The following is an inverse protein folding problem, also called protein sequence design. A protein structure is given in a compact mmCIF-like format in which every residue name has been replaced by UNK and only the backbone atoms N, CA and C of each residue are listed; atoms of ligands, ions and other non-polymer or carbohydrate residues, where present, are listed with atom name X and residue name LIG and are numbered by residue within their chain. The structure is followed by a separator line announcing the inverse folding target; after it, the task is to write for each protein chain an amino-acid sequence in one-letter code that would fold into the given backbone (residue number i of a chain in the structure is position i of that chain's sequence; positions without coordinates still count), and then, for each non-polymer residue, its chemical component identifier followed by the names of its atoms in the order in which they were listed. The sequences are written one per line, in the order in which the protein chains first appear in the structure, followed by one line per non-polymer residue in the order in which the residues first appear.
data_IF_228045698545
#
_entry.id   IF_228045698545
#
_cell.length_a   1.000
_cell.length_b   1.000
_cell.length_c   1.000
_cell.angle_alpha   90.00
_cell.angle_beta   90.00
_cell.angle_gamma   90.00
#
_symmetry.space_group_name_H-M   'P 1'
#
loop_
_entity.id
_entity.type
_entity.pdbx_description
1 polymer ?
#
# COMPACT_ATOMS: atom_id res chain seq x y z
N UNK A 1 20.69 7.78 11.70
CA UNK A 1 19.73 8.19 11.46
C UNK A 1 18.47 7.84 10.43
N UNK A 2 16.86 7.41 10.41
CA UNK A 2 16.83 7.29 10.00
C UNK A 2 15.40 6.49 9.80
N UNK A 3 14.49 5.76 9.06
CA UNK A 3 12.93 5.15 9.47
C UNK A 3 13.57 3.84 10.78
N UNK A 4 12.01 3.86 11.58
CA UNK A 4 12.92 3.06 12.79
C UNK A 4 11.19 2.65 13.32
N UNK A 5 10.70 2.12 12.55
CA UNK A 5 9.30 1.78 13.12
C UNK A 5 8.98 0.73 13.90
N UNK A 6 9.08 0.45 15.18
CA UNK A 6 9.03 -0.53 16.18
C UNK A 6 8.01 -1.54 15.71
N UNK A 7 8.10 -2.66 16.82
CA UNK A 7 6.93 -3.94 16.28
C UNK A 7 5.42 -3.03 16.78
N UNK A 8 4.58 -3.23 16.31
CA UNK A 8 3.12 -2.70 15.66
C UNK A 8 2.59 -3.68 15.07
N UNK A 9 1.22 -4.08 15.84
CA UNK A 9 0.13 -5.16 15.21
C UNK A 9 -0.73 -4.45 13.86
N UNK A 10 -1.36 -5.07 13.33
CA UNK A 10 -2.55 -4.89 11.99
C UNK A 10 -3.46 -6.44 12.27
N UNK A 11 -4.98 -5.98 11.69
CA UNK A 11 -5.32 -6.87 11.59
C UNK A 11 -6.54 -6.23 10.76
N UNK A 12 -7.25 -7.38 9.53
CA UNK A 12 -7.68 -7.47 8.81
C UNK A 12 -7.48 -6.96 7.32
N UNK A 13 -6.63 -6.47 7.03
CA UNK A 13 -5.42 -5.82 5.97
C UNK A 13 -4.31 -6.62 5.57
N UNK A 14 -4.14 -6.31 4.33
CA UNK A 14 -3.01 -6.24 4.03
C UNK A 14 -2.05 -4.99 3.87
N UNK A 15 -0.56 -5.30 4.02
CA UNK A 15 -0.19 -4.09 3.64
C UNK A 15 1.01 -4.13 2.41
N UNK A 16 1.05 -3.16 1.43
CA UNK A 16 1.48 -3.21 0.11
C UNK A 16 2.81 -2.10 0.59
N UNK A 17 3.96 -2.10 0.14
CA UNK A 17 5.17 -1.31 0.17
C UNK A 17 5.45 -1.48 -1.38
N UNK A 18 5.67 -0.54 -1.38
CA UNK A 18 6.35 0.05 -3.50
C UNK A 18 6.89 1.30 -3.13
N UNK A 19 8.72 0.89 -3.45
CA UNK A 19 9.66 2.07 -3.02
C UNK A 19 10.28 2.67 -4.21
N UNK A 20 10.44 3.65 -4.46
CA UNK A 20 11.02 4.76 -5.59
C UNK A 20 12.37 5.32 -5.68
N UNK A 21 12.82 4.90 -3.85
CA UNK A 21 14.00 5.07 -3.74
C UNK A 21 14.64 4.45 -2.40
N UNK A 22 15.66 3.89 -1.77
CA UNK A 22 16.06 3.88 -0.76
C UNK A 22 15.48 1.87 -0.47
N UNK A 23 15.72 1.92 0.93
CA UNK A 23 14.89 0.58 1.15
C UNK A 23 14.64 0.34 2.97
N UNK A 24 14.01 -0.55 2.81
CA UNK A 24 13.13 -0.89 4.09
C UNK A 24 13.64 -2.40 4.90
N UNK A 25 14.17 -2.58 5.77
CA UNK A 25 14.21 -3.83 6.32
C UNK A 25 12.70 -4.24 6.94
N UNK A 26 12.40 -4.82 6.51
CA UNK A 26 10.47 -5.64 7.08
C UNK A 26 11.47 -6.60 7.99
N UNK A 27 10.43 -6.77 8.83
CA UNK A 27 10.78 -8.52 10.37
C UNK A 27 9.12 -8.45 10.40
N UNK A 28 9.09 -9.77 10.30
CA UNK A 28 7.30 -10.10 11.21
C UNK A 28 7.29 -10.94 12.18
N UNK A 29 6.15 -11.23 12.92
CA UNK A 29 5.96 -12.33 13.94
C UNK A 29 5.81 -13.34 12.94
N UNK A 30 5.62 -13.78 12.24
CA UNK A 30 5.95 -15.23 11.43
C UNK A 30 7.48 -15.62 10.74
N UNK A 31 8.38 -14.80 11.29
CA UNK A 31 10.08 -14.78 11.08
C UNK A 31 10.33 -14.57 9.94
N UNK A 32 9.20 -13.85 9.11
CA UNK A 32 9.84 -13.10 7.54
C UNK A 32 10.69 -12.09 7.80
N UNK A 33 12.24 -12.12 7.06
CA UNK A 33 12.80 -10.97 6.83
C UNK A 33 13.12 -10.23 5.82
N UNK A 34 12.73 -9.49 5.11
CA UNK A 34 13.14 -9.09 3.64
C UNK A 34 13.62 -7.71 3.78
N UNK A 35 14.83 -7.04 2.74
CA UNK A 35 15.03 -5.65 2.61
C UNK A 35 14.18 -5.27 1.86
N UNK A 36 13.28 -4.77 1.55
CA UNK A 36 12.65 -3.97 0.31
C UNK A 36 14.02 -3.08 -0.56
N UNK A 37 13.55 -2.93 -1.70
CA UNK A 37 14.22 -1.92 -2.84
C UNK A 37 13.25 -1.57 -3.86
N UNK A 38 13.54 -0.30 -4.47
CA UNK A 38 12.95 -0.12 -5.74
C UNK A 38 12.86 -1.13 -6.43
N UNK A 39 11.52 -1.34 -7.35
CA UNK A 39 11.12 -2.85 -8.26
C UNK A 39 11.06 -3.85 -7.74
N UNK A 40 11.31 -4.30 -6.32
CA UNK A 40 10.15 -5.06 -5.32
C UNK A 40 8.98 -4.78 -4.95
N UNK A 41 7.95 -5.41 -4.30
CA UNK A 41 6.62 -4.89 -3.73
C UNK A 41 6.80 -6.22 -2.63
N UNK A 42 6.78 -5.28 -1.58
CA UNK A 42 6.08 -6.40 -0.43
C UNK A 42 4.24 -6.30 0.28
N UNK A 43 4.49 -7.33 0.42
CA UNK A 43 2.73 -7.18 0.70
C UNK A 43 2.85 -8.33 1.46
N UNK A 44 2.13 -7.94 3.01
CA UNK A 44 1.95 -8.64 4.43
C UNK A 44 0.60 -8.62 4.73
N UNK A 45 -0.11 -9.56 4.55
CA UNK A 45 -1.31 -10.11 4.88
C UNK A 45 -1.30 -10.19 6.91
N UNK A 46 -2.20 -9.19 7.33
CA UNK A 46 -2.24 -9.46 8.52
C UNK A 46 -3.14 -10.78 8.83
N UNK A 47 -4.43 -10.43 7.91
CA UNK A 47 -5.23 -11.39 8.94
C UNK A 47 -6.11 -11.81 9.92
N UNK A 48 -6.13 -12.32 10.48
CA UNK A 48 -6.16 -12.57 11.90
C UNK A 48 -5.35 -11.70 12.72
N UNK A 49 -3.99 -11.27 12.41
CA UNK A 49 -3.34 -11.07 13.51
C UNK A 49 -1.87 -11.01 13.20
N UNK A 50 -0.88 -9.71 12.59
CA UNK A 50 0.36 -10.13 12.22
C UNK A 50 1.16 -8.93 13.12
N UNK A 51 2.56 -9.15 14.16
CA UNK A 51 3.22 -7.97 14.66
C UNK A 51 4.11 -7.50 13.48
N UNK A 52 4.75 -6.54 13.41
CA UNK A 52 6.17 -6.26 12.39
C UNK A 52 6.53 -5.01 12.69
N UNK A 53 7.55 -5.02 12.13
CA UNK A 53 8.44 -3.51 12.38
C UNK A 53 9.68 -3.05 11.26
N UNK A 54 9.22 -1.87 10.82
CA UNK A 54 10.06 -1.54 9.55
C UNK A 54 10.79 -0.36 9.52
N UNK A 55 12.63 -0.71 9.31
CA UNK A 55 13.40 -0.14 9.45
C UNK A 55 14.37 0.48 8.57
N UNK A 56 15.18 1.74 8.63
CA UNK A 56 16.12 1.49 7.31
C UNK A 56 17.03 0.66 7.52
N UNK A 57 17.95 0.15 6.74
CA UNK A 57 18.76 -0.90 6.67
C UNK A 57 19.96 -0.17 7.44
N UNK A 58 21.07 -1.03 8.26
CA UNK A 58 21.93 -0.33 8.82
C UNK A 58 22.73 0.26 7.78
N UNK A 59 23.42 0.11 6.83
CA UNK A 59 24.55 0.35 5.86
C UNK A 59 23.54 1.43 5.15
N UNK A 60 22.26 1.91 4.87
CA UNK A 60 21.98 3.31 4.55
C UNK A 60 21.51 4.41 5.98
N UNK A 61 21.57 3.59 7.28
CA UNK A 61 21.76 4.30 8.00
C UNK A 61 23.07 5.49 8.49
N UNK A 62 24.05 5.15 7.94
CA UNK A 62 25.84 5.59 8.06
C UNK A 62 25.54 6.98 6.97
N UNK A 63 25.04 6.69 5.83
CA UNK A 63 25.31 7.32 5.10
C UNK A 63 23.60 8.75 4.88
N UNK A 64 22.61 8.77 5.43
CA UNK A 64 21.53 9.29 5.44
C UNK A 64 20.44 9.28 4.82
N UNK A 65 19.94 8.15 5.47
CA UNK A 65 18.53 7.37 4.03
C UNK A 65 17.55 8.21 3.36
N UNK A 66 17.86 8.18 1.99
CA UNK A 66 16.65 8.55 1.24
C UNK A 66 15.86 7.66 1.33
N UNK A 67 14.21 7.58 1.47
CA UNK A 67 13.39 7.01 1.35
C UNK A 67 11.86 7.82 0.60
N UNK A 68 11.64 7.24 -0.17
CA UNK A 68 10.75 7.81 -1.54
C UNK A 68 9.66 6.34 -2.03
N UNK A 69 8.98 6.05 -1.81
CA UNK A 69 7.67 5.51 -1.96
C UNK A 69 6.29 5.31 -1.49
N UNK A 70 5.43 4.61 -1.48
CA UNK A 70 4.16 4.18 -1.28
C UNK A 70 3.62 3.32 -0.18
N UNK A 71 3.19 3.51 0.99
CA UNK A 71 2.73 2.32 1.40
C UNK A 71 1.34 2.45 1.71
N UNK A 72 0.69 1.24 1.74
CA UNK A 72 -0.77 1.46 1.39
C UNK A 72 -1.59 -0.22 2.26
N UNK A 73 -2.67 0.47 2.80
CA UNK A 73 -3.20 -0.53 3.30
C UNK A 73 -4.45 -0.93 2.90
N UNK A 74 -4.58 -2.25 2.55
CA UNK A 74 -5.77 -3.05 1.34
C UNK A 74 -6.94 -3.66 2.74
N UNK A 75 -7.89 -2.82 2.93
CA UNK A 75 -8.68 -3.61 3.67
C UNK A 75 -8.99 -4.70 3.58
N UNK A 76 -9.38 -6.36 4.18
CA UNK A 76 -9.74 -7.46 3.27
C UNK A 76 -10.85 -7.61 3.25
N UNK A 77 -11.78 -8.49 2.31
CA UNK A 77 -13.03 -8.34 1.63
C UNK A 77 -13.93 -9.15 2.95
N UNK A 78 -14.96 -9.49 2.89
CA UNK A 78 -15.90 -9.77 3.89
C UNK A 78 -15.56 -11.87 3.30
N UNK A 79 -15.81 -12.25 4.56
CA UNK A 79 -15.15 -13.75 4.35
C UNK A 79 -13.46 -13.85 4.02
N UNK A 80 -12.69 -12.92 4.51
CA UNK A 80 -11.25 -13.23 4.20
C UNK A 80 -10.67 -12.80 5.77
N UNK A 81 -10.99 -11.69 5.97
CA UNK A 81 -11.25 -10.67 7.30
C UNK A 81 -9.85 -11.72 8.54
N UNK A 82 -10.59 -12.87 8.53
CA UNK A 82 -9.36 -13.79 9.81
C UNK A 82 -8.80 -14.96 8.98
N UNK A 83 -8.31 -14.50 7.83
CA UNK A 83 -7.31 -15.30 7.10
C UNK A 83 -6.27 -15.67 7.86
N UNK A 84 -5.10 -16.17 7.36
CA UNK A 84 -3.61 -16.73 8.25
C UNK A 84 -3.20 -15.64 7.88
N UNK A 85 -2.39 -14.95 8.84
CA UNK A 85 -1.25 -13.66 8.32
C UNK A 85 -0.63 -14.41 7.03
N UNK A 86 0.47 -13.67 6.02
CA UNK A 86 1.41 -13.97 5.24
C UNK A 86 2.20 -13.28 4.97
N UNK A 87 2.98 -13.31 4.16
CA UNK A 87 4.58 -12.38 3.46
C UNK A 87 4.91 -13.20 2.36
N UNK A 88 4.67 -11.82 1.13
CA UNK A 88 5.35 -11.96 0.30
C UNK A 88 5.87 -10.88 -0.31
N UNK A 89 7.35 -11.24 -0.82
CA UNK A 89 8.26 -10.43 -1.32
C UNK A 89 8.38 -10.99 -2.59
N UNK A 90 7.75 -9.93 -4.16
CA UNK A 90 7.77 -10.34 -5.30
C UNK A 90 8.21 -9.33 -5.96
N UNK A 91 9.42 -9.38 -7.18
CA UNK A 91 10.09 -8.88 -7.78
C UNK A 91 9.75 -9.26 -9.24
N UNK A 92 10.30 -8.32 -10.15
CA UNK A 92 10.40 -9.19 -11.86
C UNK A 92 8.72 -8.63 -12.14
N UNK A 93 8.32 -7.43 -11.41
CA UNK A 93 6.77 -7.14 -12.17
C UNK A 93 6.18 -6.89 -13.40
N UNK A 94 5.58 -7.11 -13.98
CA UNK A 94 4.88 -6.51 -15.01
C UNK A 94 5.47 -5.41 -16.08
N UNK A 95 5.74 -5.12 -16.85
CA UNK A 95 6.19 -3.70 -17.63
C UNK A 95 5.24 -3.59 -18.39
N UNK A 96 4.59 -2.19 -19.23
CA UNK A 96 3.67 -2.00 -20.24
C UNK A 96 4.40 -0.96 -20.85
N UNK A 97 4.42 -0.82 -21.93
CA UNK A 97 4.81 0.86 -22.49
C UNK A 97 4.06 1.05 -23.75
N UNK A 98 3.37 1.85 -23.61
CA UNK A 98 2.86 2.13 -24.99
C UNK A 98 2.76 4.11 -25.00
N UNK A 99 2.57 4.97 -26.12
CA UNK A 99 2.47 5.88 -26.39
C UNK A 99 3.16 6.99 -25.14
N UNK A 100 4.37 6.75 -24.83
CA UNK A 100 5.43 7.44 -24.56
C UNK A 100 5.27 7.44 -22.59
N UNK A 101 4.32 6.53 -22.37
CA UNK A 101 4.07 6.02 -20.95
C UNK A 101 4.86 4.71 -20.86
N UNK A 102 5.25 4.31 -19.65
CA UNK A 102 5.86 2.74 -19.02
C UNK A 102 5.17 2.93 -17.68
N UNK A 103 4.37 1.62 -17.33
CA UNK A 103 3.23 1.17 -16.47
C UNK A 103 4.06 -0.19 -15.84
N UNK A 104 4.74 -0.09 -14.36
CA UNK A 104 4.91 -1.02 -14.29
C UNK A 104 3.76 -1.69 -12.96
N UNK A 105 3.21 -2.59 -13.31
CA UNK A 105 1.72 -3.37 -12.94
C UNK A 105 2.64 -4.03 -11.26
N UNK A 106 2.03 -3.30 -9.93
CA UNK A 106 2.56 -3.45 -8.65
C UNK A 106 1.57 -4.57 -8.00
N UNK A 107 0.70 -4.68 -8.38
CA UNK A 107 -0.68 -5.72 -8.07
C UNK A 107 -1.56 -5.30 -8.61
N UNK A 108 -2.37 -6.94 -8.76
CA UNK A 108 -3.33 -6.71 -9.41
C UNK A 108 -3.27 -6.73 -11.10
N UNK A 109 -4.23 -6.27 -12.19
CA UNK A 109 -3.79 -6.20 -13.54
C UNK A 109 -4.37 -4.64 -14.07
N UNK A 110 -3.66 -4.65 -14.78
CA UNK A 110 -3.40 -3.19 -15.89
C UNK A 110 -3.46 -3.99 -17.13
N UNK A 111 -4.32 -2.84 -18.20
CA UNK A 111 -3.78 -3.39 -19.75
C UNK A 111 -3.78 -4.65 -20.18
N UNK A 112 -4.09 -5.79 -19.47
CA UNK A 112 -4.13 -7.02 -19.98
C UNK A 112 -3.26 -7.66 -18.96
N UNK A 113 -1.73 -6.77 -18.58
CA UNK A 113 -0.78 -8.12 -17.63
C UNK A 113 -1.32 -7.72 -16.36
N UNK A 114 -1.08 -9.20 -15.86
CA UNK A 114 -1.51 -9.31 -14.32
C UNK A 114 -0.30 -9.44 -13.22
N UNK A 115 0.11 -8.58 -12.01
CA UNK A 115 0.99 -8.97 -11.41
C UNK A 115 0.79 -10.46 -11.02
N UNK A 116 1.68 -11.16 -10.04
CA UNK A 116 1.64 -12.75 -9.64
C UNK A 116 1.51 -12.37 -8.22
N UNK A 117 1.80 -10.96 -7.46
CA UNK A 117 1.34 -10.63 -6.38
C UNK A 117 -0.08 -10.97 -5.80
N UNK A 118 -0.52 -11.70 -4.54
CA UNK A 118 -1.88 -11.92 -3.91
C UNK A 118 -2.74 -11.20 -4.60
N UNK A 119 -3.98 -11.07 -4.48
CA UNK A 119 -4.84 -10.32 -4.80
C UNK A 119 -6.39 -10.57 -3.87
N UNK A 120 -6.76 -10.34 -2.76
CA UNK A 120 -8.06 -10.64 -2.55
C UNK A 120 -9.46 -10.04 -3.17
N UNK A 121 -9.63 -8.81 -3.92
CA UNK A 121 -10.08 -8.35 -4.74
C UNK A 121 -9.58 -7.84 -5.79
N UNK A 122 -10.83 -7.46 -6.49
CA UNK A 122 -10.31 -6.35 -8.04
C UNK A 122 -9.67 -5.72 -7.53
N UNK A 123 -8.41 -5.90 -7.76
CA UNK A 123 -7.13 -4.96 -7.65
C UNK A 123 -6.74 -4.28 -9.13
N UNK A 124 -6.15 -2.94 -8.99
CA UNK A 124 -5.22 -2.20 -10.16
C UNK A 124 -4.25 -1.36 -9.24
N UNK A 125 -2.70 -2.20 -9.08
CA UNK A 125 -2.34 -0.77 -8.67
C UNK A 125 -0.66 -1.19 -9.22
N UNK A 126 -0.62 0.51 -9.93
CA UNK A 126 0.34 0.51 -10.84
C UNK A 126 1.12 1.83 -10.84
N UNK A 127 2.41 2.13 -10.90
CA UNK A 127 3.22 3.39 -10.88
C UNK A 127 3.44 3.19 -12.49
N UNK A 128 2.88 4.06 -12.83
CA UNK A 128 2.57 5.00 -14.34
C UNK A 128 3.80 6.15 -14.55
N UNK A 129 5.40 5.93 -15.44
CA UNK A 129 5.93 6.68 -15.66
C UNK A 129 5.41 7.53 -17.01
N UNK A 130 5.18 9.11 -16.96
CA UNK A 130 4.62 9.15 -18.74
C UNK A 130 6.04 10.19 -18.67
N UNK A 131 6.54 10.04 -20.24
CA UNK A 131 7.44 10.85 -20.73
C UNK A 131 7.03 12.16 -21.01
N UNK A 132 7.95 13.02 -21.81
CA UNK A 132 7.37 14.48 -22.52
C UNK A 132 5.87 14.16 -23.23
N UNK A 133 4.89 14.75 -23.53
CA UNK A 133 4.14 14.37 -24.38
C UNK A 133 3.52 13.33 -24.61
N UNK A 134 3.41 12.34 -23.11
CA UNK A 134 2.88 10.82 -23.29
C UNK A 134 1.02 11.20 -22.98
N UNK A 135 0.39 10.41 -23.18
CA UNK A 135 -0.87 10.46 -23.32
C UNK A 135 -1.31 8.93 -23.23
N UNK A 136 -1.90 8.22 -22.51
CA UNK A 136 -2.38 7.05 -22.28
C UNK A 136 -3.83 7.48 -21.53
N UNK A 137 -4.87 6.25 -22.18
CA UNK A 137 -6.00 5.76 -21.72
C UNK A 137 -5.84 5.68 -20.14
N UNK A 138 -7.37 6.06 -19.18
CA UNK A 138 -7.34 5.35 -17.92
C UNK A 138 -9.22 4.35 -18.16
N UNK A 139 -9.15 3.11 -18.37
CA UNK A 139 -10.18 2.41 -18.76
C UNK A 139 -11.26 2.38 -17.48
N UNK A 140 -12.50 2.56 -17.55
CA UNK A 140 -13.19 2.41 -16.13
C UNK A 140 -13.47 1.03 -15.94
N UNK A 141 -12.57 0.16 -15.44
CA UNK A 141 -12.28 -1.10 -15.56
C UNK A 141 -12.67 -1.82 -13.98
N UNK A 142 -12.74 -0.63 -13.05
CA UNK A 142 -12.88 -0.67 -11.75
C UNK A 142 -14.20 -0.34 -11.37
N UNK A 143 -14.89 -0.78 -10.16
CA UNK A 143 -15.64 0.22 -9.51
C UNK A 143 -15.40 1.60 -9.11
N UNK A 144 -14.09 1.78 -8.33
CA UNK A 144 -13.36 3.00 -7.74
C UNK A 144 -11.91 3.09 -8.26
N UNK A 145 -11.76 4.13 -8.81
CA UNK A 145 -9.96 4.70 -9.20
C UNK A 145 -10.12 5.57 -8.46
N UNK A 146 -8.62 5.72 -8.54
CA UNK A 146 -7.37 7.38 -8.13
C UNK A 146 -6.30 7.60 -8.71
N UNK A 147 -6.00 8.35 -9.09
CA UNK A 147 -4.73 8.76 -9.70
C UNK A 147 -4.06 9.69 -8.20
N UNK A 148 -2.27 9.22 -7.89
CA UNK A 148 -1.67 10.67 -7.24
C UNK A 148 -0.46 10.75 -8.22
N UNK A 149 -0.39 11.79 -8.22
CA UNK A 149 1.05 12.55 -8.48
C UNK A 149 1.80 12.77 -7.60
N UNK A 150 2.68 11.38 -8.00
CA UNK A 150 3.70 11.24 -6.96
C UNK A 150 5.78 11.98 -7.50
N UNK A 151 5.65 12.47 -8.49
CA UNK A 151 6.57 13.21 -9.57
C UNK A 151 6.42 14.23 -10.70
N UNK A 152 7.08 15.24 -11.03
CA UNK A 152 7.03 15.62 -12.01
C UNK A 152 5.53 16.41 -12.28
N UNK A 153 5.10 16.55 -13.07
CA UNK A 153 3.56 17.08 -13.81
C UNK A 153 2.64 16.33 -14.73
N UNK A 154 1.34 16.21 -14.31
CA UNK A 154 0.49 14.71 -15.27
C UNK A 154 -0.94 15.73 -15.08
N UNK A 155 -1.67 15.71 -15.88
CA UNK A 155 -3.65 16.24 -15.88
C UNK A 155 -4.12 14.82 -16.34
N UNK A 156 -5.30 14.93 -15.91
CA UNK A 156 -6.35 13.80 -16.16
C UNK A 156 -7.60 14.61 -16.54
N UNK A 157 -8.19 14.17 -17.83
CA UNK A 157 -8.89 14.74 -18.99
C UNK A 157 -8.44 16.46 -19.24
N UNK A 158 -7.60 16.98 -18.75
CA UNK A 158 -6.99 18.29 -18.61
C UNK A 158 -6.95 19.06 -17.16
N UNK A 159 -7.59 18.31 -16.34
CA UNK A 159 -7.55 18.79 -14.71
C UNK A 159 -5.98 18.51 -14.04
N UNK A 160 -5.66 19.68 -14.04
CA UNK A 160 -4.01 19.03 -13.31
C UNK A 160 -4.40 18.34 -11.64
N UNK A 161 -3.46 17.22 -12.13
CA UNK A 161 -2.83 16.66 -10.54
C UNK A 161 -2.23 17.62 -9.87
N UNK A 162 -2.53 17.60 -8.32
CA UNK A 162 -1.40 18.50 -7.98
C UNK A 162 -0.94 17.09 -6.72
N UNK A 163 0.52 17.53 -6.27
CA UNK A 163 1.85 16.74 -6.51
C UNK A 163 1.04 15.88 -4.76
N UNK A 164 1.01 14.80 -4.62
CA UNK A 164 0.41 14.28 -3.70
C UNK A 164 -0.49 14.48 -2.99
N UNK A 165 -1.41 14.36 -4.04
CA UNK A 165 -3.14 14.73 -3.61
C UNK A 165 -3.47 13.36 -4.34
N UNK A 166 -4.45 12.98 -3.90
CA UNK A 166 -5.31 11.67 -3.99
C UNK A 166 -6.23 11.85 -4.95
N UNK A 167 -6.69 12.13 -6.71
CA UNK A 167 -7.58 12.46 -7.34
C UNK A 167 -8.49 10.87 -7.42
N UNK A 168 -9.56 11.52 -7.22
CA UNK A 168 -10.38 10.04 -7.13
C UNK A 168 -11.40 10.18 -8.37
N UNK A 169 -11.47 9.37 -9.17
CA UNK A 169 -11.94 9.46 -10.46
C UNK A 169 -13.22 8.68 -10.33
N UNK A 170 -14.46 9.31 -11.75
CA UNK A 170 -15.53 9.25 -11.68
C UNK A 170 -15.66 7.88 -11.98
N UNK A 171 -16.67 7.05 -11.72
CA UNK A 171 -16.75 5.64 -11.81
C UNK A 171 -17.38 5.32 -13.23
N UNK A 172 -17.38 4.34 -13.73
CA UNK A 172 -17.92 4.37 -15.39
C UNK A 172 -17.18 4.56 -16.96
N UNK A 173 -16.26 6.16 -15.83
CA UNK A 173 -15.69 6.97 -17.28
C UNK A 173 -14.58 7.08 -17.95
N UNK A 174 -14.51 6.61 -19.15
CA UNK A 174 -12.81 6.71 -19.81
C UNK A 174 -12.24 8.15 -19.50
N UNK A 175 -11.22 7.81 -19.15
CA UNK A 175 -10.15 9.52 -18.92
C UNK A 175 -8.95 9.17 -19.57
N UNK A 176 -8.45 10.15 -19.81
CA UNK A 176 -6.94 10.43 -20.44
C UNK A 176 -6.12 11.20 -19.53
N UNK A 177 -4.80 10.41 -18.91
CA UNK A 177 -3.85 10.95 -18.13
C UNK A 177 -3.26 11.51 -18.78
N UNK A 178 -2.24 12.49 -19.45
CA UNK A 178 -1.58 12.99 -19.68
C UNK A 178 -0.02 13.56 -19.13
N UNK A 179 1.06 14.24 -19.74
CA UNK A 179 2.27 15.51 -18.67
C UNK A 179 2.80 15.72 -20.56
N UNK A 180 2.55 16.91 -20.21
CA UNK A 180 3.51 17.61 -21.06
C UNK A 180 5.28 17.54 -20.65
N UNK A 181 5.73 17.68 -19.32
CA UNK A 181 6.73 17.67 -19.06
C UNK A 181 7.37 16.33 -18.49
N UNK A 182 6.55 15.04 -18.29
CA UNK A 182 7.02 14.25 -17.91
C UNK A 182 6.10 14.16 -15.84
N UNK A 183 6.20 12.67 -15.58
CA UNK A 183 5.34 12.67 -14.17
C UNK A 183 5.81 11.23 -14.20
N UNK A 184 5.31 11.14 -12.44
CA UNK A 184 5.13 9.98 -12.18
C UNK A 184 4.07 9.94 -11.16
N UNK A 185 2.95 8.82 -11.46
CA UNK A 185 1.51 8.83 -11.42
C UNK A 185 1.50 7.63 -10.71
N UNK A 186 0.55 7.13 -9.31
CA UNK A 186 0.32 6.04 -9.16
C UNK A 186 -1.09 5.65 -9.54
N UNK A 187 -1.35 4.81 -9.98
CA UNK A 187 -2.93 4.18 -10.35
C UNK A 187 -3.07 3.25 -9.73
N UNK A 188 -4.66 3.91 -8.25
CA UNK A 188 -5.16 2.87 -7.53
C UNK A 188 -6.23 2.60 -7.82
N UNK A 189 -7.07 1.25 -7.37
CA UNK A 189 -8.17 0.99 -7.86
C UNK A 189 -8.89 -0.30 -7.75
N UNK A 190 -10.35 -0.68 -7.94
CA UNK A 190 -10.54 -2.17 -7.15
C UNK A 190 -11.79 -2.36 -6.67
N UNK A 191 -12.61 -3.49 -6.72
CA UNK A 191 -14.00 -3.58 -6.41
C UNK A 191 -14.42 -2.85 -5.32
N UNK A 192 -15.42 -2.10 -5.34
CA UNK A 192 -15.68 -1.62 -3.64
C UNK A 192 -16.33 -2.35 -2.91
N UNK A 193 -16.17 -2.19 -1.88
CA UNK A 193 -16.56 -3.13 -0.72
C UNK A 193 -18.28 -3.00 -0.38
N UNK A 194 -18.74 -4.21 -0.19
CA UNK A 194 -20.07 -4.27 0.32
C UNK A 194 -20.53 -3.44 1.39
N UNK A 195 -19.51 -3.61 2.44
CA UNK A 195 -19.62 -3.37 3.88
C UNK A 195 -18.69 -2.44 4.19
N UNK A 196 -19.04 -1.97 5.40
CA UNK A 196 -18.36 -0.79 5.53
C UNK A 196 -17.52 -1.41 6.76
N UNK A 197 -15.93 -0.45 6.71
CA UNK A 197 -14.87 -0.71 7.53
C UNK A 197 -15.01 0.21 8.19
N UNK A 198 -14.75 -0.50 9.37
CA UNK A 198 -13.98 0.74 10.87
C UNK A 198 -12.62 0.96 10.43
N UNK A 199 -12.04 1.85 11.29
CA UNK A 199 -10.10 2.04 11.16
C UNK A 199 -10.29 2.80 12.33
N UNK A 200 -9.08 1.98 13.18
CA UNK A 200 -8.61 2.54 14.45
C UNK A 200 -6.89 1.99 15.06
N UNK A 201 -6.53 3.26 14.34
CA UNK A 201 -5.04 2.76 14.59
C UNK A 201 -4.35 1.63 13.57
N UNK A 202 -3.98 1.29 13.80
CA UNK A 202 -3.26 0.21 12.97
C UNK A 202 -4.72 -1.15 12.81
N UNK A 203 -5.48 -0.96 13.21
CA UNK A 203 -6.90 -1.72 13.07
C UNK A 203 -7.87 -1.70 12.10
N UNK A 204 -8.30 -2.64 11.20
CA UNK A 204 -9.37 -2.29 10.39
C UNK A 204 -10.25 -3.40 10.15
N UNK A 205 -11.40 -3.65 10.59
CA UNK A 205 -12.75 -4.22 10.25
C UNK A 205 -13.71 -3.75 10.05
N UNK A 206 -14.54 -5.06 9.76
CA UNK A 206 -16.05 -4.73 9.42
C UNK A 206 -16.73 -4.87 10.56
N UNK A 207 -15.90 -5.23 11.91
CA UNK A 207 -16.77 -5.12 13.23
C UNK A 207 -15.87 -4.47 14.38
N UNK A 208 -16.67 -3.22 14.87
CA UNK A 208 -15.73 -2.70 15.62
C UNK A 208 -15.70 -3.27 17.02
N UNK A 209 -16.19 -4.49 17.56
CA UNK A 209 -16.04 -5.47 18.44
C UNK A 209 -14.45 -5.94 18.62
N UNK A 210 -14.53 -6.21 17.28
CA UNK A 210 -13.00 -6.75 17.06
C UNK A 210 -11.77 -6.13 16.85
N UNK A 211 -11.97 -4.61 17.14
CA UNK A 211 -11.01 -3.54 16.71
C UNK A 211 -10.82 -3.64 18.41
N UNK A 212 -12.19 -4.12 19.28
CA UNK A 212 -11.91 -4.00 20.96
C UNK A 212 -11.04 -4.92 21.29
N UNK A 213 -11.48 -5.99 21.05
CA UNK A 213 -10.64 -7.08 21.09
C UNK A 213 -9.52 -7.50 20.97
N UNK A 214 -8.57 -6.25 19.90
CA UNK A 214 -7.35 -6.30 18.91
C UNK A 214 -6.79 -5.20 19.66
N UNK A 215 -7.45 -4.34 20.63
CA UNK A 215 -6.88 -3.03 21.85
C UNK A 215 -6.36 -4.01 22.63
N UNK A 216 -7.03 -4.77 23.37
CA UNK A 216 -7.09 -5.81 24.78
C UNK A 216 -5.99 -6.94 24.65
N UNK A 217 -5.71 -7.66 23.51
CA UNK A 217 -5.24 -8.35 22.89
C UNK A 217 -3.63 -7.43 22.58
N UNK A 218 -3.36 -6.85 22.19
CA UNK A 218 -2.13 -5.69 21.82
C UNK A 218 -1.87 -5.12 23.73
N UNK A 219 -2.44 -4.63 24.41
CA UNK A 219 -2.29 -4.20 25.53
C UNK A 219 -2.13 -5.80 26.91
N UNK A 220 -2.73 -6.64 26.42
CA UNK A 220 -2.00 -7.66 27.01
C UNK A 220 -1.35 -8.72 26.53
N UNK A 221 -0.49 -8.31 25.45
CA UNK A 221 0.61 -9.03 24.58
C UNK A 221 0.21 -10.48 23.73
N UNK A 222 -1.07 -10.46 23.81
CA UNK A 222 -1.55 -11.62 23.25
C UNK A 222 -1.26 -11.80 21.36
N UNK A 223 -0.94 -10.68 21.14
CA UNK A 223 -0.18 -11.00 19.71
C UNK A 223 1.09 -11.73 19.71
N UNK A 224 1.19 -12.27 18.50
CA UNK A 224 2.74 -13.62 18.93
C UNK A 224 3.64 -11.85 18.33
N UNK A 225 5.14 -12.32 19.06
CA UNK A 225 6.14 -11.41 19.36
C UNK A 225 7.26 -11.66 17.74
N UNK A 226 7.45 -10.41 17.60
CA UNK A 226 8.60 -10.70 16.39
C UNK A 226 9.94 -11.23 16.59
N UNK A 227 10.54 -12.21 15.58
CA UNK A 227 11.42 -12.95 15.98
C UNK A 227 13.13 -11.91 16.17
N UNK A 228 13.59 -11.91 17.20
CA UNK A 228 14.96 -10.88 17.36
C UNK A 228 14.58 -9.32 17.21
N UNK A 229 13.64 -8.86 17.56
CA UNK A 229 12.74 -7.62 17.48
C UNK A 229 11.86 -8.00 18.86
N UNK A 230 11.87 -8.25 19.99
CA UNK A 230 10.77 -8.39 21.18
C UNK A 230 11.06 -7.23 21.88
N UNK A 231 11.48 -6.35 22.12
CA UNK A 231 12.23 -6.10 23.37
C UNK A 231 11.48 -4.66 23.52
N UNK A 232 11.45 -3.96 22.41
CA UNK A 232 10.48 -2.76 22.03
C UNK A 232 9.04 -3.03 21.34
N UNK A 233 8.22 -2.10 21.89
CA UNK A 233 6.89 -1.84 20.63
C UNK A 233 6.26 -0.01 20.77
N UNK A 234 5.16 -0.44 19.68
CA UNK A 234 4.34 1.12 19.42
C UNK A 234 3.55 0.10 20.79
N UNK A 235 3.30 1.37 21.54
CA UNK A 235 2.16 1.79 22.79
C UNK A 235 0.83 2.00 22.01
N UNK A 236 -0.49 1.36 22.63
CA UNK A 236 -1.67 1.81 21.83
C UNK A 236 -2.17 3.68 21.95
N UNK A 237 -2.40 4.27 20.77
CA UNK A 237 -2.63 5.99 21.42
C UNK A 237 -3.11 6.29 22.39
N UNK A 238 -2.88 7.37 22.90
CA UNK A 238 -4.27 7.77 24.16
C UNK A 238 -4.80 8.61 23.27
N UNK A 239 -6.00 8.20 23.51
CA UNK A 239 -7.06 9.15 22.90
C UNK A 239 -7.47 8.21 21.28
N UNK A 240 -8.84 8.89 20.86
CA UNK A 240 -9.22 8.43 19.27
C UNK A 240 -7.83 8.89 18.66
N UNK A 241 -7.26 7.86 17.53
CA UNK A 241 -6.16 8.77 16.81
C UNK A 241 -6.74 9.06 15.74
N UNK A 242 -6.10 9.93 14.68
CA UNK A 242 -6.74 10.57 13.32
C UNK A 242 -6.79 9.64 12.34
N UNK A 243 -7.65 8.67 12.50
CA UNK A 243 -8.01 8.15 11.34
C UNK A 243 -9.03 8.91 10.61
N UNK A 244 -8.70 8.25 9.21
CA UNK A 244 -10.21 9.34 8.28
C UNK A 244 -11.29 8.15 8.39
N UNK A 245 -11.78 8.52 9.20
CA UNK A 245 -13.09 7.97 9.11
C UNK A 245 -14.79 8.23 7.51
N UNK A 246 -14.26 7.47 6.89
CA UNK A 246 -15.74 7.74 5.97
C UNK A 246 -17.16 7.52 6.32
N UNK A 247 -17.90 8.28 5.77
CA UNK A 247 -19.16 8.80 5.80
C UNK A 247 -19.89 7.48 5.99
#
# INVERSE_FOLDING_TARGET
AGMDVRPHPHINLATVTWLFEGAIDHRDSLGSYSTIRPGQVNLMTAGSGIVHSERSPQEHRETGPRLYGMQTWLALPDGREEIDPAFEAVVDLPVIADKGAKATVVMGELWGERAPVTTYAQTIYAEIMLESRGSIPIEPSADERALMLVGGAASIDGTTLDLYTLTVLEPGRSMTLRSDQGGRVILLGGEAFATQRHVWWNFVSSSRERIEQAKEDWRERRFPEVPGDSEERIPLPRGAPKTVTYP
#
